data_IF_291818655669
#
_entry.id   IF_291818655669
#
_cell.length_a   1.000
_cell.length_b   1.000
_cell.length_c   1.000
_cell.angle_alpha   90.00
_cell.angle_beta   90.00
_cell.angle_gamma   90.00
#
_symmetry.space_group_name_H-M   'P 1'
#
loop_
_entity.id
_entity.type
_entity.pdbx_description
1 polymer ?
#
# COMPACT_ATOMS: atom_id res chain seq x y z
N UNK A 1 10.02 -10.67 70.70
CA UNK A 1 11.28 -9.45 71.61
C UNK A 1 12.43 -10.17 71.01
N UNK A 2 13.36 -10.04 70.06
CA UNK A 2 14.42 -9.98 69.37
C UNK A 2 15.13 -9.41 68.14
N UNK A 3 15.51 -8.26 68.84
CA UNK A 3 16.82 -7.40 68.87
C UNK A 3 17.55 -8.14 66.78
N UNK A 4 17.73 -6.79 66.01
CA UNK A 4 18.74 -6.38 65.69
C UNK A 4 19.47 -7.53 64.18
N UNK A 5 19.74 -7.22 62.89
CA UNK A 5 20.07 -5.86 62.79
C UNK A 5 21.38 -6.22 62.08
N UNK A 6 21.78 -6.21 60.64
CA UNK A 6 23.32 -5.73 60.17
C UNK A 6 23.29 -6.09 58.80
N UNK A 7 22.75 -4.64 58.08
CA UNK A 7 23.31 -4.10 56.44
C UNK A 7 24.11 -3.92 56.31
N UNK A 8 25.03 -5.16 55.25
CA UNK A 8 26.22 -4.64 54.53
C UNK A 8 26.17 -4.18 53.45
N UNK A 9 25.92 -2.92 52.89
CA UNK A 9 26.58 -3.00 51.37
C UNK A 9 28.11 -2.47 51.53
N UNK A 10 28.84 -3.09 50.82
CA UNK A 10 30.15 -2.65 50.21
C UNK A 10 30.16 -2.80 48.72
N UNK A 11 30.56 -2.00 47.78
CA UNK A 11 30.94 -2.25 46.52
C UNK A 11 31.08 -1.15 45.15
N UNK A 12 31.28 0.24 45.42
CA UNK A 12 31.92 1.11 44.25
C UNK A 12 32.17 0.68 42.93
N UNK A 13 31.97 1.46 42.14
CA UNK A 13 32.62 2.05 40.92
C UNK A 13 33.79 2.02 40.89
N UNK A 14 34.69 1.87 39.51
CA UNK A 14 35.68 2.49 38.73
C UNK A 14 36.33 1.91 38.14
N UNK A 15 35.88 1.94 36.85
CA UNK A 15 36.92 2.81 35.80
C UNK A 15 38.01 2.88 34.97
N UNK A 16 38.31 3.11 33.53
CA UNK A 16 39.35 3.06 32.87
C UNK A 16 39.66 1.80 31.89
N UNK A 17 39.77 1.61 30.76
CA UNK A 17 40.86 2.65 29.95
C UNK A 17 40.50 2.12 28.55
N UNK A 18 40.33 2.86 27.31
CA UNK A 18 40.85 2.65 26.06
C UNK A 18 42.29 2.78 26.10
N UNK A 19 42.91 2.87 24.66
CA UNK A 19 42.93 3.55 23.67
C UNK A 19 42.67 2.79 22.10
N UNK A 20 42.50 3.80 21.28
CA UNK A 20 43.71 3.93 20.01
C UNK A 20 42.99 3.17 18.24
N UNK A 21 42.49 3.83 17.59
CA UNK A 21 42.77 4.16 16.19
C UNK A 21 43.83 3.24 15.78
N UNK A 22 43.14 3.75 13.82
CA UNK A 22 43.67 3.66 12.99
C UNK A 22 42.99 3.83 11.51
N UNK A 23 42.90 5.20 11.23
CA UNK A 23 42.35 5.64 9.94
C UNK A 23 43.75 5.40 8.93
N UNK A 24 43.58 4.71 7.80
CA UNK A 24 44.02 5.23 6.21
C UNK A 24 43.16 4.87 5.66
N UNK A 25 42.51 5.92 4.30
CA UNK A 25 43.24 6.46 3.60
C UNK A 25 43.12 6.16 2.32
N UNK A 26 42.16 6.33 1.46
CA UNK A 26 42.03 6.99 0.40
C UNK A 26 42.37 6.18 -1.33
N UNK A 27 41.57 6.10 -1.89
CA UNK A 27 41.72 6.34 -3.31
C UNK A 27 40.58 7.18 -4.39
N UNK A 28 41.53 7.73 -4.72
CA UNK A 28 40.31 8.79 -6.25
C UNK A 28 40.37 7.78 -7.29
N UNK A 29 39.43 7.90 -8.50
CA UNK A 29 39.82 7.64 -9.42
C UNK A 29 38.92 8.55 -10.48
N UNK A 30 39.05 10.07 -10.40
CA UNK A 30 38.45 10.55 -11.55
C UNK A 30 38.89 10.15 -13.20
N UNK A 31 37.59 9.66 -14.41
CA UNK A 31 38.14 9.51 -15.71
C UNK A 31 36.74 9.52 -16.06
N UNK A 32 36.05 10.73 -16.61
CA UNK A 32 36.36 11.56 -17.89
C UNK A 32 35.39 10.62 -19.01
N UNK A 33 34.71 11.87 -19.46
CA UNK A 33 33.94 11.78 -20.93
C UNK A 33 33.80 10.88 -22.00
N UNK A 34 31.96 10.52 -22.26
CA UNK A 34 32.04 11.17 -23.50
C UNK A 34 30.60 11.23 -23.78
N UNK A 35 30.59 12.41 -24.21
CA UNK A 35 29.52 13.25 -24.74
C UNK A 35 29.28 12.88 -26.47
N UNK A 36 28.83 11.75 -26.77
CA UNK A 36 28.69 11.74 -28.58
C UNK A 36 26.74 11.87 -28.59
N UNK A 37 27.12 12.83 -29.43
CA UNK A 37 25.74 13.76 -30.57
C UNK A 37 26.15 12.55 -31.51
N UNK A 38 25.09 11.77 -32.05
CA UNK A 38 25.16 12.02 -33.67
C UNK A 38 23.02 11.66 -34.11
N UNK A 39 23.39 12.75 -34.38
CA UNK A 39 21.75 13.37 -35.48
C UNK A 39 22.63 12.03 -36.90
N UNK A 40 21.37 11.49 -37.27
CA UNK A 40 21.18 11.31 -38.53
C UNK A 40 19.53 11.35 -39.06
N UNK A 41 19.57 12.04 -39.70
CA UNK A 41 17.39 12.61 -40.11
C UNK A 41 17.73 11.83 -41.85
N UNK A 42 16.52 11.42 -42.23
CA UNK A 42 16.00 11.04 -43.17
C UNK A 42 16.07 10.18 -44.20
N UNK A 43 15.74 9.52 -44.82
CA UNK A 43 14.47 9.78 -46.21
C UNK A 43 13.86 8.98 -46.48
N UNK A 44 12.61 9.20 -46.80
CA UNK A 44 11.33 8.80 -47.78
C UNK A 44 10.75 7.79 -48.38
N UNK A 45 9.82 7.45 -48.01
CA UNK A 45 7.79 7.44 -48.69
C UNK A 45 7.90 6.07 -49.77
N UNK A 46 6.58 5.53 -49.20
CA UNK A 46 5.73 5.83 -50.76
C UNK A 46 4.86 5.49 -49.95
N UNK A 47 3.38 6.20 -50.20
CA UNK A 47 2.60 6.35 -50.67
C UNK A 47 1.11 4.84 -50.68
N UNK A 48 0.57 5.47 -49.69
CA UNK A 48 -1.16 4.46 -50.02
C UNK A 48 -1.97 5.07 -49.33
N UNK A 49 -2.42 6.33 -50.46
CA UNK A 49 -4.00 6.69 -50.18
C UNK A 49 -5.33 6.17 -50.96
N UNK A 50 -6.52 6.81 -50.36
CA UNK A 50 -7.76 5.99 -50.90
C UNK A 50 -8.32 5.17 -49.92
N UNK A 51 -9.24 5.42 -49.26
CA UNK A 51 -10.82 5.92 -49.84
C UNK A 51 -11.38 6.68 -48.32
N UNK A 52 -12.07 7.64 -48.57
CA UNK A 52 -12.90 8.20 -48.29
C UNK A 52 -14.63 7.72 -48.36
N UNK A 53 -15.45 6.86 -47.51
CA UNK A 53 -16.72 6.85 -48.35
C UNK A 53 -17.18 7.42 -47.52
N UNK A 54 -18.27 8.14 -48.45
CA UNK A 54 -19.11 9.56 -47.89
C UNK A 54 -20.61 8.79 -48.14
N UNK A 55 -21.27 8.08 -46.92
CA UNK A 55 -22.37 7.94 -47.24
C UNK A 55 -22.99 8.17 -46.02
N UNK A 56 -23.79 9.55 -45.87
CA UNK A 56 -24.51 9.86 -45.07
C UNK A 56 -25.70 9.11 -45.24
N UNK A 57 -26.92 8.43 -44.73
CA UNK A 57 -27.90 7.96 -44.80
C UNK A 57 -29.07 8.28 -43.45
N UNK A 58 -29.72 9.44 -43.37
CA UNK A 58 -30.35 9.54 -41.73
C UNK A 58 -31.27 9.41 -41.97
N UNK A 59 -32.18 7.50 -41.60
CA UNK A 59 -33.67 6.99 -41.14
C UNK A 59 -33.04 5.86 -40.65
N UNK A 60 -32.63 6.01 -39.23
CA UNK A 60 -33.53 5.31 -38.29
C UNK A 60 -33.30 5.46 -36.72
N UNK A 61 -34.32 5.99 -36.25
CA UNK A 61 -34.49 5.80 -35.38
C UNK A 61 -34.96 4.39 -34.30
N UNK A 62 -33.82 3.97 -33.69
CA UNK A 62 -34.04 2.73 -32.55
C UNK A 62 -34.29 3.14 -31.33
N UNK A 63 -34.79 2.52 -30.73
CA UNK A 63 -34.70 2.91 -29.09
C UNK A 63 -34.19 2.87 -28.34
N UNK A 64 -33.66 3.67 -27.48
CA UNK A 64 -32.22 3.60 -26.53
C UNK A 64 -32.00 2.32 -26.01
N UNK A 65 -31.26 1.99 -26.13
CA UNK A 65 -31.11 0.46 -25.33
C UNK A 65 -30.62 1.04 -23.68
N UNK A 66 -31.09 1.14 -23.13
CA UNK A 66 -31.11 1.52 -21.48
C UNK A 66 -29.62 0.81 -20.90
N UNK A 67 -29.06 2.20 -21.12
CA UNK A 67 -27.59 2.05 -19.98
C UNK A 67 -28.20 0.75 -18.80
N UNK A 68 -27.76 -0.19 -18.16
CA UNK A 68 -27.47 -0.89 -16.97
C UNK A 68 -27.42 -0.01 -16.02
N UNK A 69 -28.81 0.23 -15.48
CA UNK A 69 -28.92 1.04 -14.09
C UNK A 69 -28.04 -0.10 -13.01
N UNK A 70 -26.55 0.89 -12.82
CA UNK A 70 -26.27 -0.05 -11.40
C UNK A 70 -27.05 0.66 -10.46
N UNK A 71 -28.42 -0.33 -9.69
CA UNK A 71 -28.86 -0.36 -8.90
C UNK A 71 -28.23 -0.93 -7.52
N UNK A 72 -27.85 0.38 -7.20
CA UNK A 72 -27.66 0.40 -5.34
C UNK A 72 -27.75 -0.57 -4.75
N UNK A 73 -26.78 -1.94 -4.87
CA UNK A 73 -27.42 -3.30 -4.08
C UNK A 73 -27.44 -3.01 -2.70
N UNK A 74 -28.19 -3.34 -1.77
CA UNK A 74 -28.41 -3.07 -0.07
C UNK A 74 -27.03 -3.86 0.03
N UNK A 75 -26.29 -3.23 1.43
CA UNK A 75 -25.41 -4.31 2.02
C UNK A 75 -25.84 -5.30 2.63
N UNK A 76 -25.86 -5.92 1.95
CA UNK A 76 -26.13 -7.93 2.33
C UNK A 76 -25.10 -7.95 3.69
N UNK A 77 -25.50 -8.26 4.62
CA UNK A 77 -24.79 -9.14 5.87
C UNK A 77 -23.74 -10.19 5.12
N UNK A 78 -22.74 -9.80 4.16
CA UNK A 78 -22.19 -10.90 4.01
C UNK A 78 -21.11 -11.11 4.74
N UNK A 79 -21.05 -12.18 5.40
CA UNK A 79 -20.05 -12.60 6.58
C UNK A 79 -18.54 -13.15 5.94
N UNK A 80 -17.84 -11.74 5.70
CA UNK A 80 -16.42 -12.08 5.41
C UNK A 80 -15.45 -11.89 6.98
N UNK A 81 -14.66 -12.71 7.03
CA UNK A 81 -13.45 -12.39 7.83
C UNK A 81 -12.48 -11.20 7.93
N UNK A 82 -12.72 -9.72 8.76
CA UNK A 82 -12.09 -8.97 9.07
C UNK A 82 -10.81 -9.32 8.93
N UNK A 83 -10.07 -8.36 7.89
CA UNK A 83 -8.66 -8.07 7.68
C UNK A 83 -7.95 -7.12 8.18
N UNK A 84 -8.65 -6.19 7.69
CA UNK A 84 -8.55 -4.80 8.26
C UNK A 84 -9.44 -3.96 8.44
N UNK A 85 -10.35 -2.95 9.94
CA UNK A 85 -10.95 -2.16 9.77
C UNK A 85 -10.16 -1.04 10.08
N UNK A 86 -10.31 0.32 10.31
CA UNK A 86 -10.29 1.67 10.95
C UNK A 86 -11.47 2.77 10.49
N UNK A 87 -11.35 3.71 11.31
CA UNK A 87 -12.23 5.12 10.97
C UNK A 87 -10.88 5.91 10.81
N UNK A 88 -11.17 6.68 10.05
CA UNK A 88 -9.97 8.36 9.43
C UNK A 88 -10.77 9.52 10.27
N UNK A 89 -9.99 10.54 10.19
CA UNK A 89 -10.27 11.83 11.17
C UNK A 89 -11.65 12.05 10.52
N UNK A 90 -12.26 11.91 9.36
CA UNK A 90 -13.60 12.12 8.73
C UNK A 90 -14.71 11.07 9.12
N UNK A 91 -14.50 10.27 9.88
CA UNK A 91 -15.25 9.34 9.96
C UNK A 91 -15.75 8.19 9.02
N UNK A 92 -14.99 8.24 8.15
CA UNK A 92 -15.17 7.40 7.15
C UNK A 92 -14.22 6.31 7.42
N UNK A 93 -15.21 4.92 7.19
CA UNK A 93 -15.20 3.32 7.12
C UNK A 93 -13.50 3.24 6.35
N UNK A 94 -12.16 2.41 6.80
CA UNK A 94 -11.70 1.51 5.71
C UNK A 94 -11.38 0.39 6.40
N UNK A 95 -12.17 -0.31 5.57
CA UNK A 95 -11.97 -2.32 5.60
C UNK A 95 -11.76 -3.01 4.58
N UNK A 96 -11.48 -3.87 4.42
CA UNK A 96 -11.10 -5.14 4.57
C UNK A 96 -12.05 -6.55 4.54
N UNK A 97 -12.29 -7.20 4.22
CA UNK A 97 -13.09 -8.10 4.46
C UNK A 97 -12.69 -9.64 3.35
N UNK A 98 -12.09 -10.89 4.07
CA UNK A 98 -11.48 -11.73 3.35
C UNK A 98 -12.87 -12.50 3.45
N UNK A 99 -13.41 -12.86 1.73
CA UNK A 99 -14.67 -13.54 1.83
C UNK A 99 -14.64 -14.89 0.60
N UNK A 100 -13.77 -15.46 0.88
CA UNK A 100 -13.12 -16.86 0.62
C UNK A 100 -12.15 -16.38 -1.04
N UNK A 101 -13.32 -16.14 -1.55
CA UNK A 101 -13.18 -16.04 -3.26
C UNK A 101 -12.59 -14.60 -3.83
N UNK A 102 -13.61 -13.94 -2.49
CA UNK A 102 -12.79 -12.16 -3.20
C UNK A 102 -12.52 -11.24 -1.99
N UNK A 103 -11.76 -10.64 -2.07
CA UNK A 103 -11.28 -9.32 -0.55
C UNK A 103 -12.25 -8.45 -1.40
N UNK A 104 -12.80 -8.27 -0.50
CA UNK A 104 -13.68 -6.98 -0.39
C UNK A 104 -13.08 -5.59 0.40
N UNK A 105 -12.82 -4.65 -0.56
CA UNK A 105 -12.18 -3.25 0.26
C UNK A 105 -13.60 -2.19 0.05
N UNK A 106 -14.12 -1.76 1.41
CA UNK A 106 -14.98 -0.69 1.58
C UNK A 106 -13.92 0.98 1.60
N UNK A 107 -14.64 1.97 1.48
CA UNK A 107 -13.83 3.42 1.64
C UNK A 107 -15.25 4.16 2.21
N UNK A 108 -15.63 4.87 3.03
CA UNK A 108 -16.55 6.19 3.31
C UNK A 108 -17.44 6.00 4.46
N UNK A 109 -18.53 6.12 4.68
CA UNK A 109 -19.25 6.33 5.82
C UNK A 109 -20.15 4.95 6.06
N UNK A 110 -20.04 4.47 6.90
CA UNK A 110 -20.59 3.08 7.09
C UNK A 110 -21.77 2.39 6.21
N UNK A 111 -23.04 3.50 6.56
CA UNK A 111 -24.29 3.22 5.98
C UNK A 111 -24.35 3.52 4.34
N UNK A 112 -23.53 4.17 3.94
CA UNK A 112 -23.37 4.80 2.54
C UNK A 112 -22.08 4.66 1.68
N UNK A 113 -20.92 3.78 1.64
CA UNK A 113 -19.69 3.60 1.08
C UNK A 113 -19.68 4.35 -0.24
N UNK A 114 -18.51 5.59 0.02
CA UNK A 114 -17.81 6.48 -1.36
C UNK A 114 -17.79 5.47 -2.44
N UNK A 115 -17.01 4.15 -1.80
CA UNK A 115 -16.32 2.87 -2.79
C UNK A 115 -16.49 1.31 -2.00
N UNK A 116 -16.87 0.88 -2.88
CA UNK A 116 -16.76 -0.88 -2.79
C UNK A 116 -16.13 -1.81 -3.90
N UNK A 117 -15.35 -2.18 -3.70
CA UNK A 117 -14.67 -3.46 -4.61
C UNK A 117 -14.79 -4.43 -3.80
N UNK A 118 -15.17 -5.32 -4.91
CA UNK A 118 -15.07 -7.01 -4.73
C UNK A 118 -13.67 -7.22 -5.76
N UNK A 119 -12.58 -8.00 -5.32
CA UNK A 119 -11.53 -8.15 -5.94
C UNK A 119 -11.44 -9.45 -5.97
N UNK A 120 -11.30 -10.24 -6.99
CA UNK A 120 -11.15 -11.72 -6.95
C UNK A 120 -9.58 -12.33 -6.11
N UNK A 121 -9.65 -13.04 -5.22
CA UNK A 121 -8.40 -13.12 -4.20
C UNK A 121 -7.33 -13.37 -4.78
N UNK A 122 -7.85 -14.06 -5.96
CA UNK A 122 -6.30 -14.29 -6.96
C UNK A 122 -5.46 -13.13 -7.14
N UNK A 123 -6.11 -11.64 -7.34
CA UNK A 123 -5.81 -10.61 -7.90
C UNK A 123 -5.28 -9.66 -6.91
N UNK A 124 -5.99 -9.98 -5.41
CA UNK A 124 -5.23 -9.17 -4.50
C UNK A 124 -3.65 -9.71 -4.47
N UNK A 125 -2.75 -9.08 -3.58
CA UNK A 125 -1.79 -9.32 -3.15
C UNK A 125 -1.24 -8.78 -2.17
N UNK A 126 -0.29 -9.38 -1.02
CA UNK A 126 0.25 -8.75 0.39
C UNK A 126 1.33 -8.78 0.63
N UNK A 127 2.35 -8.28 1.38
CA UNK A 127 3.36 -8.37 2.27
C UNK A 127 3.16 -8.23 3.66
N UNK A 128 4.05 -9.27 3.83
CA UNK A 128 4.15 -10.00 5.04
C UNK A 128 5.87 -9.71 5.19
N UNK A 129 5.90 -9.62 6.96
CA UNK A 129 6.97 -9.02 7.33
C UNK A 129 7.81 -9.96 7.80
N UNK A 130 8.96 -10.10 7.68
CA UNK A 130 9.82 -11.30 7.24
C UNK A 130 10.53 -11.46 8.94
N UNK A 131 10.39 -10.60 9.66
CA UNK A 131 11.04 -10.49 11.04
C UNK A 131 12.52 -9.53 10.90
N UNK A 132 12.14 -9.22 9.54
CA UNK A 132 13.51 -8.46 9.57
C UNK A 132 13.55 -6.65 9.60
N UNK A 133 13.89 -5.96 10.33
CA UNK A 133 13.65 -4.58 10.68
C UNK A 133 13.31 -3.95 11.43
N UNK A 134 13.55 -2.34 11.72
CA UNK A 134 12.55 -1.75 12.85
C UNK A 134 11.32 -1.88 12.74
N UNK A 135 10.63 -1.61 11.74
CA UNK A 135 9.11 -1.49 11.42
C UNK A 135 8.41 -2.95 11.08
N UNK A 136 7.72 -3.37 11.95
CA UNK A 136 7.15 -4.42 11.47
C UNK A 136 5.66 -3.77 11.06
N UNK A 137 5.58 -4.45 9.56
CA UNK A 137 5.19 -3.81 8.60
C UNK A 137 3.81 -5.12 7.57
N UNK A 138 2.77 -4.88 7.50
CA UNK A 138 1.89 -5.74 6.42
C UNK A 138 0.94 -4.68 5.75
N UNK A 139 0.78 -5.28 4.76
CA UNK A 139 -0.21 -4.75 3.89
C UNK A 139 -0.73 -5.65 2.90
N UNK A 140 -1.96 -5.32 2.28
CA UNK A 140 -2.17 -5.88 1.11
C UNK A 140 -3.04 -4.87 0.02
N UNK A 141 -2.23 -5.12 -1.02
CA UNK A 141 -2.86 -4.15 -2.71
C UNK A 141 -3.84 -4.90 -3.18
N UNK A 142 -5.11 -3.48 -3.28
CA UNK A 142 -6.31 -4.17 -4.06
C UNK A 142 -6.72 -3.35 -5.18
N UNK A 143 -6.35 -3.86 -6.18
CA UNK A 143 -6.27 -3.80 -7.93
C UNK A 143 -7.29 -3.35 -8.37
N UNK A 144 -7.61 -2.21 -8.97
CA UNK A 144 -8.79 -1.50 -9.41
C UNK A 144 -8.64 -0.90 -11.11
N UNK A 145 -8.08 -1.59 -12.04
CA UNK A 145 -7.64 -0.99 -13.37
C UNK A 145 -6.09 -0.42 -13.28
N UNK A 146 -5.81 0.84 -13.44
CA UNK A 146 -4.92 1.44 -13.00
C UNK A 146 -4.55 2.10 -11.51
N UNK A 147 -5.50 2.09 -11.06
CA UNK A 147 -5.34 2.23 -9.27
C UNK A 147 -4.68 0.63 -8.44
N UNK A 148 -4.24 1.25 -7.11
CA UNK A 148 -4.08 0.30 -6.32
C UNK A 148 -4.50 0.88 -5.20
N UNK A 149 -4.92 0.51 -4.34
CA UNK A 149 -5.85 0.88 -3.07
C UNK A 149 -4.68 -0.25 -2.20
N UNK A 150 -3.48 0.40 -0.87
CA UNK A 150 -2.73 -0.30 -0.52
C UNK A 150 -3.11 -0.33 1.13
N UNK A 151 -3.97 -1.50 1.47
CA UNK A 151 -3.75 -0.95 3.27
C UNK A 151 -2.94 -1.31 3.69
N UNK A 152 -2.46 -0.88 4.38
CA UNK A 152 -0.89 -1.28 4.75
C UNK A 152 -1.69 -0.46 7.14
N UNK A 153 -0.70 -1.74 7.27
CA UNK A 153 -0.65 -1.48 9.15
C UNK A 153 0.91 -1.41 9.24
N UNK A 154 1.70 -0.84 10.18
CA UNK A 154 2.81 -0.81 10.26
C UNK A 154 2.82 -0.58 11.93
N UNK A 155 3.76 -0.87 12.67
CA UNK A 155 4.24 -0.31 13.85
C UNK A 155 6.14 -0.61 14.13
N UNK A 156 6.20 0.49 14.79
CA UNK A 156 7.49 0.73 14.99
C UNK A 156 8.09 -0.32 16.07
N UNK A 157 9.06 -1.37 16.40
CA UNK A 157 9.31 -2.54 17.49
C UNK A 157 10.09 -2.06 18.58
N UNK A 158 10.82 -0.51 18.41
CA UNK A 158 11.89 -0.10 19.22
C UNK A 158 11.31 1.04 19.84
N UNK A 159 10.12 1.47 19.30
CA UNK A 159 9.25 2.69 20.80
C UNK A 159 7.93 1.98 20.55
N UNK A 160 8.03 1.10 21.25
CA UNK A 160 6.48 0.25 22.24
C UNK A 160 5.20 1.85 22.59
N UNK A 161 5.80 2.90 22.71
CA UNK A 161 4.93 4.15 23.03
C UNK A 161 4.66 4.74 21.71
N UNK A 162 5.39 4.56 20.53
CA UNK A 162 4.71 4.78 19.26
C UNK A 162 3.25 3.88 19.01
N UNK A 163 1.89 4.81 18.82
CA UNK A 163 1.03 3.77 17.71
C UNK A 163 0.91 3.59 16.87
N UNK A 164 0.60 2.22 16.14
CA UNK A 164 0.77 1.95 15.09
C UNK A 164 0.21 2.97 13.67
N UNK A 165 0.88 3.22 13.20
CA UNK A 165 0.55 4.23 11.74
C UNK A 165 -0.31 3.00 10.96
N UNK A 166 -1.19 3.34 10.50
CA UNK A 166 -2.20 2.78 9.48
C UNK A 166 -2.66 3.31 8.43
N UNK A 167 -3.54 2.92 7.66
CA UNK A 167 -4.22 3.67 6.63
C UNK A 167 -3.83 2.74 4.88
N UNK A 168 -4.62 3.85 4.27
CA UNK A 168 -4.73 3.20 2.54
C UNK A 168 -3.82 4.26 1.71
N UNK A 169 -2.70 3.81 0.91
CA UNK A 169 -2.15 4.61 0.08
C UNK A 169 -2.82 4.23 -1.70
N UNK A 170 -3.04 5.19 -2.14
CA UNK A 170 -3.58 5.07 -3.15
C UNK A 170 -2.29 5.33 -4.33
N UNK A 171 -2.32 4.49 -5.37
CA UNK A 171 -1.19 4.60 -6.07
C UNK A 171 -2.42 4.60 -7.60
N UNK A 172 -1.54 5.31 -8.32
CA UNK A 172 -2.10 5.27 -9.81
C UNK A 172 -1.05 5.28 -10.59
N UNK A 173 -1.11 4.33 -12.23
CA UNK A 173 0.05 3.37 -12.75
C UNK A 173 1.21 2.94 -12.39
N UNK A 174 1.39 3.09 -11.06
CA UNK A 174 2.25 2.39 -9.60
C UNK A 174 3.04 4.28 -9.13
N UNK A 175 2.04 4.66 -9.35
CA UNK A 175 2.56 5.84 -8.93
C UNK A 175 2.04 6.87 -8.00
N UNK A 176 2.63 6.66 -6.78
CA UNK A 176 2.15 6.73 -5.15
C UNK A 176 1.28 8.71 -5.32
N UNK A 177 -0.19 8.82 -4.84
CA UNK A 177 -0.63 10.07 -5.03
C UNK A 177 -1.14 10.27 -3.70
N UNK A 178 -1.59 9.51 -2.67
CA UNK A 178 -2.33 9.99 -1.00
C UNK A 178 -2.30 8.56 -0.34
N UNK A 179 -1.87 9.04 0.78
CA UNK A 179 -1.88 7.83 1.75
C UNK A 179 -3.81 8.91 2.45
N UNK A 180 -4.65 8.10 2.58
CA UNK A 180 -5.45 8.45 3.99
C UNK A 180 -5.16 7.41 5.36
N UNK A 181 -4.40 8.21 6.28
CA UNK A 181 -4.68 7.73 7.46
C UNK A 181 -5.81 7.09 8.65
N UNK A 182 -5.74 6.06 9.15
CA UNK A 182 -6.59 5.71 10.23
C UNK A 182 -5.82 6.52 11.77
N UNK A 183 -7.03 6.79 11.90
CA UNK A 183 -6.97 7.44 13.68
C UNK A 183 -7.46 6.62 14.47
N UNK A 184 -8.56 5.82 14.36
CA UNK A 184 -9.24 5.00 15.88
C UNK A 184 -9.53 3.70 14.71
N UNK A 185 -10.00 2.83 16.20
CA UNK A 185 -10.48 1.57 15.60
C UNK A 185 -9.97 0.72 14.72
N UNK A 186 -8.77 0.89 14.80
CA UNK A 186 -7.86 -0.06 14.56
C UNK A 186 -8.06 -0.96 14.21
N UNK A 187 -8.56 -2.00 13.67
CA UNK A 187 -8.47 -3.75 13.59
C UNK A 187 -7.32 -4.70 12.72
N UNK A 188 -6.28 -5.33 13.21
CA UNK A 188 -5.23 -5.52 12.36
C UNK A 188 -5.41 -7.40 12.37
N UNK A 189 -5.91 -7.83 11.39
CA UNK A 189 -5.51 -9.68 10.93
C UNK A 189 -4.89 -9.82 9.99
N UNK A 190 -4.15 -8.80 9.34
CA UNK A 190 -3.30 -8.94 8.28
C UNK A 190 -2.54 -10.45 8.27
N UNK A 191 -1.83 -10.46 9.31
CA UNK A 191 -0.66 -11.63 9.72
C UNK A 191 -1.31 -12.88 8.86
N UNK A 192 -0.17 -13.62 8.26
CA UNK A 192 -0.19 -14.88 7.70
C UNK A 192 -1.60 -15.38 6.91
N UNK A 193 -2.06 -14.08 6.24
CA UNK A 193 -3.17 -14.04 5.31
C UNK A 193 -2.63 -14.88 4.10
N UNK A 194 -3.05 -16.22 3.60
CA UNK A 194 -2.77 -16.37 2.10
C UNK A 194 -3.19 -16.01 1.23
N UNK A 195 -2.06 -14.96 0.32
CA UNK A 195 -2.55 -13.97 -0.51
C UNK A 195 -1.59 -14.08 -1.62
N UNK A 196 -1.12 -13.91 -2.75
CA UNK A 196 -0.26 -13.62 -3.84
C UNK A 196 0.93 -12.74 -2.92
N UNK A 197 2.20 -13.09 -2.92
CA UNK A 197 2.85 -11.46 -3.04
C UNK A 197 3.35 -10.72 -3.35
N UNK A 198 2.99 -9.11 -3.05
CA UNK A 198 3.76 -8.39 -3.37
C UNK A 198 4.22 -8.38 -4.27
N UNK A 199 5.18 -7.87 -5.41
CA UNK A 199 6.21 -7.45 -6.33
C UNK A 199 6.38 -6.48 -6.08
N UNK A 200 7.88 -6.64 -5.44
CA UNK A 200 8.62 -5.94 -4.94
C UNK A 200 9.96 -5.01 -6.02
#
# INVERSE_FOLDING_TARGET
MFLLGAITFLGSCAAASGPADRQDSVDRVADDVQVQDELVQEDIAAEGAIALNPDSNPDKLKPVTKAPSVASQPVSTDSGQVLFSCHTAEDKLIALYDRDTVIKYVFGPEEQPELVLDVPREEASTFQWQGIGRYENYSISIPNKDTAYIVSWARDRLDINQPAEAGVSVEIDGEYITTVDCVSDIIHNMIGVDLSPTQL
#
